data_IF_372106528829
#
_entry.id   IF_372106528829
#
_cell.length_a   1.000
_cell.length_b   1.000
_cell.length_c   1.000
_cell.angle_alpha   90.00
_cell.angle_beta   90.00
_cell.angle_gamma   90.00
#
_symmetry.space_group_name_H-M   'P 1'
#
loop_
_entity.id
_entity.type
_entity.pdbx_description
1 polymer ?
#
# COMPACT_ATOMS: atom_id res chain seq x y z
N UNK A 1 -45.53 6.75 -6.54
CA UNK A 1 -44.61 7.02 -5.63
C UNK A 1 -43.67 5.80 -4.81
N UNK A 2 -42.95 5.02 -4.81
CA UNK A 2 -42.33 4.03 -3.74
C UNK A 2 -42.04 5.32 -2.19
N UNK A 3 -42.58 4.87 -1.02
CA UNK A 3 -42.30 5.16 0.23
C UNK A 3 -40.76 5.46 0.46
N UNK A 4 -40.54 6.31 1.27
CA UNK A 4 -38.86 5.90 1.69
C UNK A 4 -38.51 5.23 2.24
N UNK A 5 -39.27 3.98 2.89
CA UNK A 5 -38.96 2.95 3.54
C UNK A 5 -38.75 1.95 2.28
N UNK A 6 -39.50 1.88 1.34
CA UNK A 6 -39.25 1.00 -0.41
C UNK A 6 -38.07 1.55 -0.64
N UNK A 7 -37.41 2.74 -0.90
CA UNK A 7 -36.31 3.06 -1.14
C UNK A 7 -35.21 2.42 -0.46
N UNK A 8 -35.12 2.80 0.96
CA UNK A 8 -34.40 2.25 2.01
C UNK A 8 -34.41 0.85 1.94
N UNK A 9 -35.57 -0.03 1.71
CA UNK A 9 -35.50 -1.51 1.89
C UNK A 9 -34.86 -2.49 -0.03
N UNK A 10 -35.18 -1.34 -1.15
CA UNK A 10 -34.18 -2.19 -1.83
C UNK A 10 -32.63 -1.52 -2.33
N UNK A 11 -32.18 -0.57 -1.64
CA UNK A 11 -31.05 -0.15 -1.29
C UNK A 11 -29.59 -1.08 -0.55
N UNK A 12 -31.20 -1.53 0.65
CA UNK A 12 -30.08 -2.71 1.52
C UNK A 12 -29.75 -3.73 0.48
N UNK A 13 -30.71 -4.19 -0.36
CA UNK A 13 -31.00 -5.50 -1.16
C UNK A 13 -29.83 -5.82 -1.77
N UNK A 14 -29.47 -4.07 -2.65
CA UNK A 14 -28.92 -3.83 -3.88
C UNK A 14 -27.09 -3.86 -2.97
N UNK A 15 -27.23 -3.36 -1.89
CA UNK A 15 -25.86 -3.06 -1.17
C UNK A 15 -25.69 -4.91 -0.40
N UNK A 16 -26.69 -5.00 -0.02
CA UNK A 16 -26.29 -6.94 -0.09
C UNK A 16 -25.74 -8.08 -1.18
N UNK A 17 -26.32 -7.99 -2.18
CA UNK A 17 -26.14 -8.04 -3.66
C UNK A 17 -24.65 -7.83 -3.68
N UNK A 18 -24.24 -6.72 -3.71
CA UNK A 18 -22.90 -5.89 -4.38
C UNK A 18 -21.70 -6.38 -2.90
N UNK A 19 -22.31 -6.56 -1.98
CA UNK A 19 -21.31 -7.33 -0.53
C UNK A 19 -20.95 -8.81 -1.16
N UNK A 20 -21.94 -9.55 -1.47
CA UNK A 20 -21.76 -11.11 -1.87
C UNK A 20 -20.87 -11.80 -2.96
N UNK A 21 -21.17 -10.62 -4.19
CA UNK A 21 -20.48 -10.77 -5.08
C UNK A 21 -18.74 -9.81 -5.18
N UNK A 22 -19.02 -9.15 -4.32
CA UNK A 22 -17.50 -8.09 -4.57
C UNK A 22 -16.43 -8.76 -3.30
N UNK A 23 -17.22 -8.95 -2.60
CA UNK A 23 -16.41 -9.86 -1.27
C UNK A 23 -15.36 -8.46 -0.61
N UNK A 24 -14.49 -9.19 -0.73
CA UNK A 24 -13.33 -8.44 -0.43
C UNK A 24 -12.88 -7.05 -0.85
N UNK A 25 -13.70 -6.63 -1.76
CA UNK A 25 -13.00 -5.33 -3.04
C UNK A 25 -14.11 -4.63 -2.28
N UNK A 26 -14.93 -4.79 -1.21
CA UNK A 26 -16.15 -3.51 -0.91
C UNK A 26 -15.08 -3.33 0.55
N UNK A 27 -14.53 -2.05 0.61
CA UNK A 27 -14.04 -1.89 1.88
C UNK A 27 -14.73 -0.68 2.61
N UNK A 28 -15.72 -0.38 1.94
CA UNK A 28 -16.74 1.02 2.61
C UNK A 28 -18.21 0.48 2.25
N UNK A 29 -19.20 0.96 2.92
CA UNK A 29 -20.88 1.08 2.64
C UNK A 29 -20.71 2.61 2.69
N UNK A 30 -20.35 2.99 3.65
CA UNK A 30 -20.77 4.68 4.09
C UNK A 30 -19.84 5.66 3.86
N UNK A 31 -19.11 5.15 2.71
CA UNK A 31 -18.14 5.98 1.95
C UNK A 31 -17.12 6.62 2.31
N UNK A 32 -16.32 5.76 3.57
CA UNK A 32 -15.00 6.09 4.21
C UNK A 32 -14.22 5.71 2.97
N UNK A 33 -12.53 6.40 2.95
CA UNK A 33 -11.89 6.34 2.47
C UNK A 33 -10.68 5.11 2.53
N UNK A 34 -10.16 4.81 1.72
CA UNK A 34 -9.38 3.44 2.51
C UNK A 34 -8.20 3.78 3.25
N UNK A 35 -8.14 4.85 3.25
CA UNK A 35 -6.80 5.71 4.18
C UNK A 35 -7.85 5.62 5.16
N UNK A 36 -9.10 5.96 5.52
CA UNK A 36 -9.73 6.27 6.88
C UNK A 36 -9.75 5.00 7.31
N UNK A 37 -10.29 3.98 6.58
CA UNK A 37 -10.70 2.21 7.32
C UNK A 37 -9.29 1.55 7.65
N UNK A 38 -8.09 1.80 7.06
CA UNK A 38 -6.88 1.49 7.55
C UNK A 38 -6.19 1.85 9.04
N UNK A 39 -6.65 3.61 8.72
CA UNK A 39 -6.14 3.95 9.92
C UNK A 39 -7.23 3.52 11.18
N UNK A 40 -8.63 3.39 10.85
CA UNK A 40 -9.54 2.92 11.94
C UNK A 40 -9.00 1.34 12.37
N UNK A 41 -8.92 0.70 11.29
CA UNK A 41 -7.94 -0.62 12.09
C UNK A 41 -6.85 -0.78 12.65
N UNK A 42 -5.78 0.10 12.31
CA UNK A 42 -4.62 0.12 12.95
C UNK A 42 -4.46 0.82 14.70
N UNK A 43 -5.36 1.57 14.81
CA UNK A 43 -5.73 2.40 16.41
C UNK A 43 -6.46 1.16 16.92
N UNK A 44 -7.65 0.46 16.36
CA UNK A 44 -8.25 -0.69 16.88
C UNK A 44 -7.42 -1.94 17.74
N UNK A 45 -6.03 -2.29 16.25
CA UNK A 45 -5.21 -2.71 17.21
C UNK A 45 -4.10 -2.24 17.88
N UNK A 46 -3.98 -1.06 17.76
CA UNK A 46 -2.98 -0.37 18.79
C UNK A 46 -1.65 -1.10 17.90
N UNK A 47 -1.69 -1.16 16.25
CA UNK A 47 -0.72 -1.03 15.93
C UNK A 47 -0.24 0.27 14.76
N UNK A 48 1.34 -0.06 14.74
CA UNK A 48 1.85 0.89 14.09
C UNK A 48 2.01 0.89 12.47
N UNK A 49 2.49 1.59 11.77
CA UNK A 49 2.94 1.66 10.04
C UNK A 49 3.98 2.55 10.02
N UNK A 50 4.98 1.84 9.20
CA UNK A 50 5.88 2.99 8.93
C UNK A 50 6.07 2.83 7.40
N UNK A 51 6.57 3.35 6.32
CA UNK A 51 6.52 3.34 4.73
C UNK A 51 8.29 3.45 4.12
N UNK A 52 8.28 2.40 3.47
CA UNK A 52 9.50 2.47 2.09
C UNK A 52 9.12 3.15 1.06
N UNK A 53 8.95 4.01 0.40
CA UNK A 53 8.49 4.51 -0.92
C UNK A 53 9.58 4.75 -1.89
N UNK A 54 9.32 3.92 -3.50
CA UNK A 54 10.47 4.61 -4.49
C UNK A 54 9.63 4.54 -5.41
N UNK A 55 8.97 4.33 -6.07
CA UNK A 55 8.39 4.97 -7.10
C UNK A 55 6.60 5.45 -7.23
N UNK A 56 6.25 5.36 -5.97
CA UNK A 56 5.36 6.13 -5.32
C UNK A 56 5.96 7.51 -4.69
N UNK A 57 7.37 7.43 -4.38
CA UNK A 57 7.54 9.30 -3.80
C UNK A 57 6.89 10.12 -3.22
N UNK A 58 6.38 9.19 -2.05
CA UNK A 58 6.13 9.94 -0.70
C UNK A 58 4.35 9.55 -0.51
N UNK A 59 3.63 9.31 -2.14
CA UNK A 59 2.41 9.63 -2.19
C UNK A 59 1.68 8.35 -1.39
N UNK A 60 2.09 7.62 -0.79
CA UNK A 60 1.19 6.61 0.26
C UNK A 60 1.83 7.43 1.67
N UNK A 61 2.73 7.90 1.89
CA UNK A 61 2.79 8.73 3.31
C UNK A 61 1.71 10.10 3.58
N UNK A 62 1.63 10.44 1.84
CA UNK A 62 0.67 11.62 1.53
C UNK A 62 -0.95 11.17 2.15
N UNK A 63 -1.11 10.19 1.36
CA UNK A 63 -2.26 9.81 1.47
C UNK A 63 -2.86 9.42 3.01
N UNK A 64 -1.91 8.55 3.92
CA UNK A 64 -1.99 7.97 4.77
C UNK A 64 -2.14 9.46 6.17
N UNK A 65 -1.29 10.41 6.03
CA UNK A 65 -1.20 12.15 6.49
C UNK A 65 -2.48 12.70 6.41
N UNK A 66 -3.01 12.65 5.01
CA UNK A 66 -4.22 13.24 5.08
C UNK A 66 -5.00 12.99 5.89
N UNK A 67 -5.62 12.23 6.73
CA UNK A 67 -6.10 11.83 7.79
C UNK A 67 -6.02 12.55 9.08
N UNK A 68 -6.27 13.24 9.35
CA UNK A 68 -6.30 14.09 10.53
C UNK A 68 -6.20 12.65 11.96
N UNK A 69 -5.40 12.76 12.75
CA UNK A 69 -5.13 12.08 13.73
C UNK A 69 -4.26 10.74 13.23
N UNK A 70 -4.01 10.92 11.96
CA UNK A 70 -2.97 9.61 11.87
C UNK A 70 -1.39 9.04 12.54
N UNK A 71 -1.02 10.62 13.05
CA UNK A 71 -0.05 10.48 13.73
C UNK A 71 0.39 9.18 15.35
N UNK A 72 -1.66 8.90 15.45
CA UNK A 72 -1.48 7.52 16.71
C UNK A 72 -0.81 6.64 15.81
N UNK A 73 -0.81 5.92 14.37
CA UNK A 73 -0.72 5.29 13.80
C UNK A 73 0.87 4.96 12.54
N UNK A 74 0.65 6.28 12.50
CA UNK A 74 1.71 6.63 11.53
C UNK A 74 2.73 7.03 11.79
N UNK A 75 4.55 5.94 12.02
CA UNK A 75 5.62 6.21 12.88
C UNK A 75 6.29 7.26 11.49
N UNK A 76 5.75 7.52 10.40
CA UNK A 76 6.59 8.09 9.04
C UNK A 76 7.21 6.86 8.16
N UNK A 77 8.30 7.27 7.34
CA UNK A 77 9.09 6.83 6.63
C UNK A 77 9.90 7.26 5.53
N UNK A 78 10.17 6.79 4.21
CA UNK A 78 11.37 7.48 4.11
C UNK A 78 11.02 7.30 2.21
N UNK A 79 11.00 8.21 1.59
CA UNK A 79 10.87 8.18 0.38
C UNK A 79 12.99 7.87 -0.64
N UNK A 80 13.00 6.25 -0.57
CA UNK A 80 14.51 6.12 -1.40
C UNK A 80 14.31 5.46 -2.71
N UNK A 81 14.33 6.83 -3.12
CA UNK A 81 14.17 6.59 -4.75
C UNK A 81 15.64 6.46 -5.27
N UNK A 82 16.56 7.03 -4.85
CA UNK A 82 18.12 6.27 -5.03
C UNK A 82 18.28 4.54 -4.53
N UNK A 83 19.36 4.37 -5.22
CA UNK A 83 19.80 2.70 -4.88
C UNK A 83 20.65 2.88 -3.35
N UNK A 84 21.50 4.21 -3.46
CA UNK A 84 21.73 4.25 -2.08
C UNK A 84 20.93 4.75 -1.11
N UNK A 85 19.97 5.31 -0.83
CA UNK A 85 18.98 5.76 -0.21
C UNK A 85 18.50 4.57 -0.15
N UNK A 86 17.97 3.20 -0.56
CA UNK A 86 17.61 2.00 -0.40
C UNK A 86 18.26 1.59 1.17
N UNK A 87 19.65 1.24 0.44
CA UNK A 87 20.86 0.82 1.32
C UNK A 87 20.59 1.53 2.88
N UNK A 88 20.22 3.07 2.75
CA UNK A 88 21.15 3.97 4.14
C UNK A 88 19.44 3.91 4.59
N UNK A 89 18.51 4.40 4.17
CA UNK A 89 17.22 4.21 4.90
C UNK A 89 16.30 3.27 5.14
N UNK A 90 16.77 2.14 4.78
CA UNK A 90 15.89 0.89 4.74
C UNK A 90 16.71 -0.06 5.19
N UNK A 91 18.06 -0.02 5.37
CA UNK A 91 18.92 -1.07 5.70
C UNK A 91 18.91 -2.36 4.25
N UNK A 92 18.20 -2.55 3.17
CA UNK A 92 18.68 -3.12 1.68
C UNK A 92 20.08 -3.13 1.61
N UNK A 93 20.42 -4.24 1.65
CA UNK A 93 22.04 -5.08 1.18
C UNK A 93 21.88 -4.77 -0.11
N UNK A 94 23.28 -4.19 -0.48
CA UNK A 94 24.06 -3.40 -1.85
C UNK A 94 23.79 -4.48 -3.10
N UNK A 95 24.52 -5.79 -2.43
CA UNK A 95 24.46 -6.90 -3.15
C UNK A 95 23.14 -7.42 -3.54
N UNK A 96 21.99 -7.20 -3.07
CA UNK A 96 20.69 -7.59 -3.45
C UNK A 96 20.26 -6.50 -4.43
N UNK A 97 20.17 -5.69 -4.59
CA UNK A 97 20.54 -4.39 -5.56
C UNK A 97 21.02 -4.81 -6.72
N UNK A 98 22.04 -5.19 -6.67
CA UNK A 98 23.07 -5.46 -7.51
C UNK A 98 22.30 -6.62 -8.56
N UNK A 99 22.03 -8.29 -7.55
CA UNK A 99 21.73 -9.38 -8.10
C UNK A 99 20.42 -9.19 -8.60
N UNK A 100 19.10 -8.57 -8.06
CA UNK A 100 17.83 -8.81 -8.73
C UNK A 100 17.39 -6.88 -8.87
N UNK A 101 18.16 -6.29 -8.95
CA UNK A 101 17.65 -5.08 -9.50
C UNK A 101 16.75 -4.17 -8.55
N UNK A 102 17.27 -2.91 -8.76
CA UNK A 102 15.81 -2.12 -7.80
C UNK A 102 14.34 -2.67 -7.15
N UNK A 103 14.14 -2.76 -8.88
CA UNK A 103 12.96 -3.22 -9.19
C UNK A 103 12.40 -4.88 -8.75
N UNK A 104 12.64 -5.53 -7.97
CA UNK A 104 12.31 -6.94 -7.73
C UNK A 104 11.93 -7.19 -6.14
N UNK A 105 11.14 -8.24 -6.29
CA UNK A 105 10.45 -8.99 -5.08
C UNK A 105 10.99 -8.62 -4.02
N UNK A 106 12.25 -8.85 -4.02
CA UNK A 106 13.61 -9.37 -2.99
C UNK A 106 14.22 -7.65 -2.51
N UNK A 107 13.85 -6.92 -3.46
CA UNK A 107 13.90 -5.57 -2.93
C UNK A 107 13.06 -4.75 -2.17
N UNK A 108 11.69 -5.44 -2.19
CA UNK A 108 10.73 -4.66 -1.97
C UNK A 108 10.15 -5.33 -0.42
N UNK A 109 10.31 -6.49 -0.28
CA UNK A 109 10.41 -7.35 0.71
C UNK A 109 11.75 -6.57 1.90
N UNK A 110 12.82 -6.76 1.45
CA UNK A 110 14.09 -5.96 2.39
C UNK A 110 13.81 -4.51 2.66
N UNK A 111 13.06 -3.80 1.91
CA UNK A 111 12.69 -2.00 1.84
C UNK A 111 11.55 -2.51 3.23
N UNK A 112 10.51 -2.91 3.23
CA UNK A 112 9.63 -3.27 4.08
C UNK A 112 10.35 -3.96 5.54
N UNK A 113 11.22 -4.56 5.34
CA UNK A 113 11.38 -5.65 6.56
C UNK A 113 12.46 -4.19 7.34
N UNK A 114 13.44 -3.97 6.54
CA UNK A 114 14.26 -2.86 6.81
C UNK A 114 13.50 -1.58 7.28
N UNK A 115 12.86 -0.65 6.83
CA UNK A 115 11.16 0.39 7.39
C UNK A 115 11.13 0.06 8.57
N UNK A 116 10.22 -1.23 8.99
CA UNK A 116 9.79 -1.61 9.82
C UNK A 116 10.56 -2.07 10.95
N UNK A 117 11.79 -2.15 11.02
CA UNK A 117 13.07 -2.34 11.98
C UNK A 117 12.94 -1.28 12.51
N UNK A 118 13.86 -0.22 11.68
CA UNK A 118 13.98 1.06 11.67
C UNK A 118 12.90 1.96 12.53
N UNK A 119 11.47 2.13 12.44
CA UNK A 119 11.10 2.72 12.62
C UNK A 119 10.37 1.62 14.04
N UNK A 120 10.49 0.56 14.10
CA UNK A 120 9.96 0.24 15.51
C UNK A 120 8.57 -0.37 14.91
N UNK A 121 8.25 -0.32 13.55
CA UNK A 121 6.50 -0.51 13.81
C UNK A 121 5.92 -1.61 13.66
N UNK A 122 4.84 -1.46 13.88
CA UNK A 122 3.90 -3.11 13.98
C UNK A 122 4.20 -3.41 12.55
N UNK A 123 3.99 -2.84 11.76
CA UNK A 123 3.73 -3.36 10.08
C UNK A 123 4.83 -2.24 9.46
N UNK A 124 5.62 -2.62 8.29
CA UNK A 124 6.48 -1.93 7.28
C UNK A 124 6.13 -2.27 6.28
N UNK A 125 6.11 -0.90 5.27
CA UNK A 125 5.42 -1.37 3.95
C UNK A 125 6.41 -0.79 3.19
N UNK A 126 7.04 -1.89 1.42
CA UNK A 126 7.67 -1.17 0.74
C UNK A 126 7.46 -1.49 -0.66
N UNK A 127 7.78 -0.13 -1.35
CA UNK A 127 7.01 -0.13 -2.55
C UNK A 127 8.55 0.02 -3.57
N UNK A 128 8.48 -0.13 -4.64
CA UNK A 128 9.48 -0.45 -5.92
C UNK A 128 8.62 -0.99 -7.28
N UNK A 129 8.99 -0.22 -7.94
CA UNK A 129 8.07 -0.28 -9.36
C UNK A 129 8.72 0.85 -10.17
N UNK A 130 8.12 0.55 -11.71
CA UNK A 130 8.52 1.05 -12.64
C UNK A 130 7.32 2.18 -13.36
N UNK A 131 7.29 3.17 -12.92
CA UNK A 131 6.26 4.38 -12.71
C UNK A 131 5.91 4.84 -14.62
N UNK A 132 7.25 4.86 -14.93
CA UNK A 132 7.18 5.46 -16.61
C UNK A 132 7.15 6.73 -16.34
N UNK A 133 7.15 7.47 -17.62
CA UNK A 133 6.82 6.76 -19.16
C UNK A 133 8.14 6.25 -19.26
N UNK A 134 9.03 6.29 -19.44
CA UNK A 134 10.69 5.86 -19.45
C UNK A 134 11.10 4.71 -18.31
N UNK A 135 12.12 4.08 -18.78
CA UNK A 135 12.84 2.96 -17.51
C UNK A 135 12.26 1.47 -18.01
N UNK A 136 11.04 1.77 -18.83
CA UNK A 136 10.77 0.20 -18.11
C UNK A 136 11.82 -0.73 -19.46
N UNK A 137 11.56 -1.97 -19.72
CA UNK A 137 12.82 -3.27 -20.26
C UNK A 137 11.26 -4.25 -20.35
N UNK A 138 11.64 -5.12 -21.28
CA UNK A 138 10.61 -6.03 -21.57
C UNK A 138 10.30 -6.89 -20.46
N UNK A 139 11.38 -7.31 -19.67
CA UNK A 139 11.07 -7.63 -18.04
C UNK A 139 10.81 -6.97 -16.97
N UNK A 140 10.95 -5.88 -16.66
CA UNK A 140 10.48 -4.74 -16.20
C UNK A 140 9.38 -3.75 -16.53
N UNK A 141 8.35 -3.93 -17.52
CA UNK A 141 7.94 -3.17 -18.35
C UNK A 141 7.08 -1.74 -17.39
N UNK A 142 6.92 -0.91 -17.73
CA UNK A 142 6.31 0.36 -17.31
C UNK A 142 5.06 -0.33 -16.74
N UNK A 143 4.32 0.12 -15.69
CA UNK A 143 3.62 -0.39 -14.66
C UNK A 143 3.79 -1.53 -13.71
N UNK A 144 4.68 -1.97 -13.82
CA UNK A 144 5.32 -3.03 -12.71
C UNK A 144 6.11 -2.54 -11.40
N UNK A 145 5.13 -3.23 -10.82
CA UNK A 145 5.76 -3.13 -8.95
C UNK A 145 5.10 -3.86 -8.54
N UNK A 146 6.26 -3.72 -7.31
CA UNK A 146 6.44 -5.06 -6.14
C UNK A 146 6.06 -4.19 -4.88
N UNK A 147 5.02 -4.84 -4.13
CA UNK A 147 4.68 -4.08 -2.62
C UNK A 147 4.96 -5.70 -1.95
N UNK A 148 5.37 -4.70 -0.62
CA UNK A 148 5.60 -6.07 0.38
C UNK A 148 4.81 -5.03 1.88
N UNK A 149 4.37 -6.31 2.46
CA UNK A 149 4.16 -5.52 4.02
C UNK A 149 4.48 -6.76 5.23
N UNK A 150 5.79 -5.93 5.50
CA UNK A 150 6.02 -6.83 6.76
C UNK A 150 6.00 -6.48 7.92
N UNK A 151 4.91 -7.52 8.70
CA UNK A 151 4.64 -8.03 10.13
C UNK A 151 5.26 -8.95 11.00
N UNK A 152 4.98 -8.65 12.10
CA UNK A 152 5.46 -10.12 13.30
C UNK A 152 5.77 -11.85 12.79
N UNK A 153 4.84 -11.66 12.00
CA UNK A 153 4.72 -13.59 11.21
C UNK A 153 4.76 -13.44 10.20
N UNK A 154 6.01 -12.44 9.41
CA UNK A 154 6.86 -12.32 7.95
C UNK A 154 6.08 -11.12 7.28
N UNK A 155 6.51 -11.72 5.88
CA UNK A 155 6.75 -10.54 5.13
C UNK A 155 5.92 -11.02 3.68
N UNK A 156 4.75 -10.70 3.67
CA UNK A 156 3.83 -11.45 2.25
C UNK A 156 4.43 -10.03 1.27
N UNK A 157 4.28 -10.24 0.15
CA UNK A 157 5.02 -9.81 -1.15
C UNK A 157 3.79 -9.77 -2.56
N UNK A 158 3.25 -8.62 -3.38
CA UNK A 158 2.32 -9.04 -4.04
C UNK A 158 3.19 -8.11 -5.45
N UNK A 159 3.16 -9.02 -6.13
CA UNK A 159 3.33 -8.34 -8.11
C UNK A 159 2.56 -8.13 -8.01
N UNK A 160 2.32 -6.20 -8.56
CA UNK A 160 1.17 -5.77 -9.76
C UNK A 160 1.64 -5.02 -11.06
N UNK A 161 0.62 -5.04 -12.16
CA UNK A 161 1.10 -4.73 -13.32
C UNK A 161 -0.38 -3.24 -13.47
N UNK A 162 0.09 -2.23 -13.50
CA UNK A 162 -0.85 -1.19 -13.57
C UNK A 162 -0.69 -0.40 -14.78
N UNK A 163 -1.96 -0.16 -15.55
CA UNK A 163 -1.85 0.75 -16.78
C UNK A 163 -2.11 2.12 -16.76
N UNK A 164 -1.91 2.62 -17.59
CA UNK A 164 -1.92 4.56 -17.83
C UNK A 164 -0.64 4.96 -17.60
N UNK A 165 -0.49 6.14 -17.15
CA UNK A 165 0.12 7.35 -17.31
C UNK A 165 1.20 7.04 -15.74
N UNK A 166 2.14 7.65 -15.74
CA UNK A 166 2.61 7.76 -14.52
C UNK A 166 2.09 8.18 -13.02
N UNK A 167 1.03 8.75 -13.36
CA UNK A 167 0.07 9.49 -11.80
C UNK A 167 -0.72 8.44 -11.69
N UNK A 168 -1.59 7.88 -12.47
CA UNK A 168 -1.99 6.66 -12.66
C UNK A 168 -1.63 5.19 -11.73
N UNK A 169 -0.14 4.81 -12.49
CA UNK A 169 0.75 4.14 -11.58
C UNK A 169 0.89 4.32 -9.99
N UNK A 170 1.53 5.55 -9.62
CA UNK A 170 1.55 5.63 -8.76
C UNK A 170 0.67 5.76 -7.68
N UNK A 171 -0.62 6.10 -8.05
CA UNK A 171 -1.85 5.86 -7.52
C UNK A 171 -2.49 4.64 -7.13
N UNK A 172 -2.96 3.68 -8.22
CA UNK A 172 -2.80 2.37 -7.99
C UNK A 172 -1.94 1.64 -7.09
N UNK A 173 -0.62 1.90 -7.23
CA UNK A 173 0.88 2.07 -6.55
C UNK A 173 0.34 1.48 -4.80
N UNK A 174 0.04 2.83 -4.34
CA UNK A 174 -0.42 3.32 -3.09
C UNK A 174 -1.45 2.83 -2.76
N UNK A 175 -2.71 2.83 -3.67
CA UNK A 175 -4.15 1.71 -3.14
C UNK A 175 -3.94 0.67 -2.97
N UNK A 176 -3.32 -0.19 -3.39
CA UNK A 176 -2.68 -1.68 -3.60
C UNK A 176 -2.10 -1.55 -2.07
N UNK A 177 -0.79 -0.71 -1.37
CA UNK A 177 -0.27 -1.35 -0.34
C UNK A 177 -1.49 -0.70 0.50
N UNK A 178 -2.16 0.10 0.63
CA UNK A 178 -3.30 0.06 1.78
C UNK A 178 -4.05 -1.04 1.48
N UNK A 179 -4.65 -1.51 0.76
CA UNK A 179 -5.53 -2.70 0.61
C UNK A 179 -4.61 -3.62 0.87
N UNK A 180 -3.61 -4.19 1.09
CA UNK A 180 -2.51 -4.80 2.03
C UNK A 180 -2.56 -4.89 3.33
N UNK A 181 -2.70 -3.36 3.67
CA UNK A 181 -2.44 -3.41 4.88
C UNK A 181 -3.85 -3.43 5.74
N UNK A 182 -4.80 -2.72 5.14
CA UNK A 182 -6.48 -3.35 5.43
C UNK A 182 -6.57 -4.79 5.48
N UNK A 183 -6.55 -5.30 4.55
CA UNK A 183 -6.77 -6.98 4.60
C UNK A 183 -6.17 -7.72 5.69
N UNK A 184 -4.95 -7.28 6.34
CA UNK A 184 -3.83 -8.35 7.28
C UNK A 184 -4.57 -7.91 8.46
N UNK A 185 -5.54 -6.32 8.55
CA UNK A 185 -6.06 -6.34 10.20
C UNK A 185 -7.20 -6.69 10.40
N UNK A 186 -7.89 -7.18 9.08
CA UNK A 186 -9.12 -7.84 9.18
C UNK A 186 -9.12 -9.11 9.73
#
# INVERSE_FOLDING_TARGET
>A
AASLEQASARLNELVDKLEEELQDFVFSDNGDSLEQIVGYYLQMRNATLAVAESCTGGLLAERITSIGGSSRYFLGGAVVYSNELKTEFADVPAELIEMHGAVSKQVAVALAEGIRKRCRASFGIGITGVAGPTGGTPEKPVGLVFHALAGERGTEVVEKRFGGDRNRIRWFASQQALDMVRRKLM
#
